data_IF_679968460861
#
_entry.id   IF_679968460861
#
_cell.length_a   1.000
_cell.length_b   1.000
_cell.length_c   1.000
_cell.angle_alpha   90.00
_cell.angle_beta   90.00
_cell.angle_gamma   90.00
#
_symmetry.space_group_name_H-M   'P 1'
#
loop_
_entity.id
_entity.type
_entity.pdbx_description
1 polymer ?
#
# COMPACT_ATOMS: atom_id res chain seq x y z
N UNK A 1 49.77 7.46 -9.15
CA UNK A 1 48.83 6.66 -10.19
C UNK A 1 47.59 6.91 -9.68
N UNK A 2 46.66 7.59 -9.92
CA UNK A 2 45.36 7.23 -9.30
C UNK A 2 44.26 6.60 -11.02
N UNK A 3 44.01 5.35 -10.27
CA UNK A 3 43.64 4.25 -10.79
C UNK A 3 41.53 5.06 -10.72
N UNK A 4 40.99 5.70 -11.42
CA UNK A 4 40.05 5.85 -12.11
C UNK A 4 39.04 4.10 -11.71
N UNK A 5 37.81 3.87 -10.88
CA UNK A 5 37.21 2.86 -10.83
C UNK A 5 36.35 2.94 -12.60
N UNK A 6 37.14 2.03 -12.95
CA UNK A 6 36.20 1.92 -14.15
C UNK A 6 34.52 1.52 -14.03
N UNK A 7 33.86 1.89 -15.16
CA UNK A 7 32.79 2.04 -14.97
C UNK A 7 32.37 0.96 -15.03
N UNK A 8 31.45 -0.19 -14.46
CA UNK A 8 30.43 -1.50 -14.10
C UNK A 8 29.43 -1.38 -15.84
N UNK A 9 30.02 -1.43 -16.89
CA UNK A 9 29.36 -1.45 -18.02
C UNK A 9 28.83 -3.26 -18.25
N UNK A 10 27.46 -3.02 -17.78
CA UNK A 10 26.43 -4.66 -17.90
C UNK A 10 25.90 -4.28 -19.12
N UNK A 11 26.68 -5.47 -20.02
CA UNK A 11 26.16 -5.63 -21.35
C UNK A 11 25.11 -5.78 -21.45
N UNK A 12 24.24 -4.65 -22.74
CA UNK A 12 22.95 -4.14 -23.23
C UNK A 12 22.53 -5.08 -23.80
N UNK A 13 21.26 -5.80 -23.55
CA UNK A 13 21.00 -7.26 -23.68
C UNK A 13 20.05 -6.70 -25.14
N UNK A 14 20.84 -6.71 -25.98
CA UNK A 14 19.84 -6.42 -27.30
C UNK A 14 20.06 -7.94 -28.12
N UNK A 15 19.86 -9.27 -27.32
CA UNK A 15 20.21 -10.48 -28.07
C UNK A 15 19.16 -11.48 -27.35
N UNK A 16 18.94 -11.16 -26.21
CA UNK A 16 17.67 -11.85 -25.19
C UNK A 16 16.29 -11.23 -25.58
N UNK A 17 15.64 -12.75 -26.85
CA UNK A 17 14.18 -12.46 -26.80
C UNK A 17 13.71 -13.16 -25.63
N UNK A 18 13.22 -12.44 -25.12
CA UNK A 18 11.59 -13.09 -24.24
C UNK A 18 11.52 -13.92 -24.73
N UNK A 19 10.87 -15.22 -24.84
CA UNK A 19 10.12 -15.95 -25.29
C UNK A 19 8.91 -16.49 -24.93
N UNK A 20 8.61 -15.65 -23.50
CA UNK A 20 7.27 -15.67 -22.82
C UNK A 20 7.28 -16.57 -22.00
N UNK A 21 8.27 -17.50 -22.00
CA UNK A 21 8.04 -18.90 -21.25
C UNK A 21 8.70 -18.77 -19.57
N UNK A 22 7.67 -19.49 -19.09
CA UNK A 22 8.01 -19.39 -17.10
C UNK A 22 9.45 -20.60 -17.10
N UNK A 23 10.21 -19.91 -16.73
CA UNK A 23 11.70 -20.38 -16.76
C UNK A 23 12.15 -20.96 -15.37
N UNK A 24 11.25 -20.56 -14.23
CA UNK A 24 11.36 -20.80 -12.86
C UNK A 24 12.06 -22.03 -12.17
N UNK A 25 11.03 -22.96 -13.17
CA UNK A 25 11.45 -24.74 -12.46
C UNK A 25 12.30 -24.99 -13.35
N UNK A 26 12.84 -24.42 -14.28
CA UNK A 26 14.01 -25.26 -15.34
C UNK A 26 15.22 -24.48 -14.69
N UNK A 27 15.24 -23.12 -13.91
CA UNK A 27 16.55 -22.24 -13.47
C UNK A 27 17.08 -23.07 -12.07
N UNK A 28 15.39 -22.95 -11.37
CA UNK A 28 15.84 -24.07 -10.10
C UNK A 28 16.27 -25.55 -10.27
N UNK A 29 16.11 -25.93 -11.16
CA UNK A 29 16.77 -27.49 -11.16
C UNK A 29 18.37 -27.43 -11.80
N UNK A 30 18.28 -26.52 -12.62
CA UNK A 30 19.78 -26.26 -12.76
C UNK A 30 20.90 -26.04 -12.20
N UNK A 31 20.31 -25.10 -11.20
CA UNK A 31 20.47 -24.43 -9.74
C UNK A 31 21.39 -26.00 -8.91
N UNK A 32 20.39 -27.16 -8.78
CA UNK A 32 20.54 -27.68 -7.67
C UNK A 32 20.56 -29.10 -8.80
N UNK A 33 21.55 -29.22 -9.89
CA UNK A 33 21.79 -30.13 -10.61
C UNK A 33 23.10 -30.59 -9.47
N UNK A 34 24.46 -29.69 -9.38
CA UNK A 34 25.58 -30.40 -9.30
C UNK A 34 25.37 -30.56 -7.89
N UNK A 35 24.40 -30.33 -6.48
CA UNK A 35 24.64 -30.84 -5.24
C UNK A 35 23.23 -32.36 -5.66
N UNK A 36 22.39 -32.28 -6.35
CA UNK A 36 21.49 -33.61 -5.95
C UNK A 36 22.88 -34.59 -6.85
N UNK A 37 23.44 -34.33 -7.98
CA UNK A 37 24.65 -35.45 -8.38
C UNK A 37 25.54 -35.68 -7.40
N UNK A 38 26.10 -34.92 -6.24
CA UNK A 38 26.96 -34.96 -5.70
C UNK A 38 26.66 -36.08 -4.13
N UNK A 39 25.20 -36.01 -3.94
CA UNK A 39 24.39 -36.18 -2.64
C UNK A 39 23.84 -37.51 -3.18
N UNK A 40 24.05 -38.22 -4.36
CA UNK A 40 23.46 -39.40 -5.06
C UNK A 40 21.82 -39.03 -4.60
N UNK A 41 20.89 -37.71 -4.57
CA UNK A 41 19.72 -38.13 -4.45
C UNK A 41 18.98 -38.65 -5.44
N UNK A 42 17.90 -38.84 -5.22
CA UNK A 42 16.97 -39.34 -6.12
C UNK A 42 16.82 -38.48 -7.23
N UNK A 43 16.62 -39.55 -8.58
CA UNK A 43 17.17 -38.87 -10.03
C UNK A 43 15.75 -38.29 -10.17
N UNK A 44 15.63 -36.84 -10.44
CA UNK A 44 14.65 -35.69 -11.02
C UNK A 44 14.83 -35.80 -12.47
N UNK A 45 13.90 -35.95 -13.18
CA UNK A 45 14.72 -35.58 -15.20
C UNK A 45 14.28 -33.50 -14.85
N UNK A 46 15.10 -33.13 -16.02
CA UNK A 46 14.66 -31.77 -15.99
C UNK A 46 13.18 -31.56 -16.34
N UNK A 47 12.71 -30.33 -15.70
CA UNK A 47 10.99 -29.89 -15.92
C UNK A 47 11.27 -28.68 -17.46
N UNK A 48 10.64 -29.12 -18.65
CA UNK A 48 10.52 -28.10 -19.54
C UNK A 48 10.00 -26.87 -18.80
N UNK A 49 10.36 -25.73 -20.03
CA UNK A 49 9.68 -24.27 -19.24
C UNK A 49 8.21 -24.49 -20.14
N UNK A 50 7.38 -23.98 -18.73
CA UNK A 50 6.25 -23.93 -18.90
C UNK A 50 5.21 -22.55 -19.63
N UNK A 51 4.05 -22.83 -20.30
CA UNK A 51 3.71 -20.87 -20.05
C UNK A 51 3.37 -20.81 -18.84
N UNK A 52 3.13 -19.02 -18.83
CA UNK A 52 2.66 -18.74 -17.47
C UNK A 52 1.55 -19.09 -17.21
N UNK A 53 1.24 -19.06 -15.65
CA UNK A 53 -0.33 -19.24 -15.72
C UNK A 53 -1.13 -17.91 -15.82
N UNK A 54 -2.16 -17.91 -16.25
CA UNK A 54 -2.80 -17.21 -17.01
C UNK A 54 -3.89 -16.71 -15.70
N UNK A 55 -3.81 -16.05 -15.14
CA UNK A 55 -4.71 -15.97 -13.59
C UNK A 55 -5.75 -16.04 -13.97
N UNK A 56 -6.74 -16.90 -13.83
CA UNK A 56 -8.03 -17.16 -13.44
C UNK A 56 -9.02 -15.98 -13.85
N UNK A 57 -9.57 -15.73 -14.79
CA UNK A 57 -10.51 -14.60 -14.68
C UNK A 57 -11.54 -14.53 -13.51
N UNK A 58 -11.10 -12.96 -12.74
CA UNK A 58 -12.04 -13.30 -11.64
C UNK A 58 -13.00 -13.61 -11.81
N UNK A 59 -13.97 -15.08 -11.72
CA UNK A 59 -15.67 -14.87 -11.77
C UNK A 59 -15.57 -13.33 -11.00
N UNK A 60 -16.57 -12.96 -11.83
CA UNK A 60 -17.18 -11.62 -11.14
C UNK A 60 -18.14 -12.07 -10.21
N UNK A 61 -17.48 -12.47 -9.25
CA UNK A 61 -18.57 -12.36 -7.78
C UNK A 61 -19.45 -11.97 -8.08
N UNK A 62 -21.05 -12.78 -8.55
CA UNK A 62 -22.16 -11.58 -8.68
C UNK A 62 -22.18 -10.74 -7.52
N UNK A 63 -22.04 -9.65 -7.51
CA UNK A 63 -22.00 -8.28 -6.65
C UNK A 63 -22.81 -8.85 -5.33
N UNK A 64 -22.20 -9.27 -4.41
CA UNK A 64 -22.75 -9.74 -2.82
C UNK A 64 -23.26 -8.71 -2.49
N UNK A 65 -24.68 -8.57 -2.47
CA UNK A 65 -25.58 -7.39 -2.23
C UNK A 65 -24.61 -6.44 -0.89
N UNK A 66 -24.38 -5.23 -1.36
CA UNK A 66 -23.12 -4.48 -0.99
C UNK A 66 -23.76 -4.61 0.37
N UNK A 67 -22.27 -5.28 1.32
CA UNK A 67 -21.97 -4.77 2.62
C UNK A 67 -22.50 -3.98 3.39
N UNK A 68 -23.20 -4.08 4.45
CA UNK A 68 -24.28 -3.42 4.86
C UNK A 68 -23.05 -2.25 4.92
N UNK A 69 -23.47 -0.80 4.47
CA UNK A 69 -22.67 -0.02 4.88
C UNK A 69 -22.02 0.32 5.95
N UNK A 70 -21.09 0.32 6.29
CA UNK A 70 -20.86 0.47 7.77
C UNK A 70 -21.36 1.31 8.25
N UNK A 71 -21.93 1.65 9.15
CA UNK A 71 -22.65 3.15 9.66
C UNK A 71 -21.62 3.75 10.11
N UNK A 72 -21.55 4.60 9.26
CA UNK A 72 -19.58 5.95 10.03
C UNK A 72 -20.39 6.14 11.29
N UNK A 73 -19.49 6.29 11.75
CA UNK A 73 -19.40 6.42 13.24
C UNK A 73 -19.95 8.48 13.33
N UNK A 74 -21.20 8.56 13.50
CA UNK A 74 -21.02 9.56 13.52
C UNK A 74 -20.68 11.01 13.56
N UNK A 75 -20.11 12.06 13.05
CA UNK A 75 -19.75 13.43 13.49
C UNK A 75 -19.93 14.07 14.95
N UNK A 76 -19.51 14.12 15.91
CA UNK A 76 -19.79 14.64 16.98
C UNK A 76 -19.67 16.06 17.52
N UNK A 77 -18.65 16.47 16.99
CA UNK A 77 -17.98 17.82 17.07
C UNK A 77 -17.90 18.86 15.48
N UNK A 78 -17.97 19.87 15.94
CA UNK A 78 -17.76 21.14 14.97
C UNK A 78 -16.94 21.68 15.53
N UNK A 79 -15.29 22.13 14.42
CA UNK A 79 -14.34 23.21 14.71
C UNK A 79 -13.67 23.56 13.38
N UNK A 80 -12.15 24.72 13.38
CA UNK A 80 -12.26 25.21 12.46
C UNK A 80 -10.87 24.71 11.97
N UNK A 81 -10.46 23.97 10.84
CA UNK A 81 -9.36 23.59 10.34
C UNK A 81 -8.77 24.95 9.63
N UNK A 82 -7.23 25.30 9.93
CA UNK A 82 -6.47 25.96 9.38
C UNK A 82 -5.90 25.32 8.01
N UNK A 83 -6.13 25.31 6.90
CA UNK A 83 -5.69 24.62 5.59
C UNK A 83 -4.97 26.27 5.09
N UNK A 84 -4.13 25.88 3.16
CA UNK A 84 -3.60 26.60 2.78
C UNK A 84 -4.73 27.40 2.13
N UNK A 85 -6.02 27.03 1.95
CA UNK A 85 -6.88 28.33 1.46
C UNK A 85 -7.50 28.88 2.30
N UNK A 86 -7.13 28.82 3.65
CA UNK A 86 -8.00 29.49 4.75
C UNK A 86 -8.51 28.83 5.95
N UNK A 87 -9.19 29.62 6.52
CA UNK A 87 -10.03 28.72 7.78
C UNK A 87 -10.76 27.87 7.40
N UNK A 88 -11.58 26.83 7.85
CA UNK A 88 -12.73 26.18 6.89
C UNK A 88 -13.58 25.26 8.31
N UNK A 89 -14.37 25.49 8.62
CA UNK A 89 -15.80 24.48 9.22
C UNK A 89 -15.70 22.91 8.89
N UNK A 90 -14.77 22.07 10.19
CA UNK A 90 -14.99 20.94 9.92
C UNK A 90 -15.71 20.34 10.53
N UNK A 91 -16.48 18.91 10.61
CA UNK A 91 -17.28 18.42 10.83
C UNK A 91 -16.26 17.03 11.50
N UNK A 92 -15.98 17.21 13.08
CA UNK A 92 -14.79 16.07 13.40
C UNK A 92 -15.71 14.88 14.29
N UNK A 93 -15.01 13.61 13.56
CA UNK A 93 -15.57 12.82 14.54
C UNK A 93 -14.14 12.61 15.93
N UNK A 94 -14.85 12.02 17.15
CA UNK A 94 -14.02 12.30 18.19
C UNK A 94 -13.27 11.16 18.66
N UNK A 95 -12.40 10.74 18.39
CA UNK A 95 -11.53 8.99 18.87
C UNK A 95 -10.59 9.49 20.27
N UNK A 96 -9.78 8.52 20.75
CA UNK A 96 -9.57 8.62 22.73
C UNK A 96 -8.49 9.71 22.10
N UNK A 97 -7.60 10.46 21.29
CA UNK A 97 -6.33 10.76 20.90
C UNK A 97 -6.29 11.63 19.58
N UNK A 98 -7.03 11.91 18.66
CA UNK A 98 -7.06 12.37 17.88
C UNK A 98 -8.87 12.88 17.38
N UNK A 99 -9.00 13.89 16.91
CA UNK A 99 -10.05 14.41 15.99
C UNK A 99 -10.02 14.11 14.31
N UNK A 100 -11.05 13.32 13.94
CA UNK A 100 -11.06 12.98 12.49
C UNK A 100 -12.14 13.80 11.59
N UNK A 101 -11.68 14.50 10.74
CA UNK A 101 -12.58 15.53 9.88
C UNK A 101 -12.88 14.67 8.82
N UNK A 102 -12.25 13.41 8.17
CA UNK A 102 -12.36 12.64 6.58
C UNK A 102 -11.24 11.71 7.40
N UNK A 103 -11.54 10.51 6.27
CA UNK A 103 -10.85 9.68 6.67
C UNK A 103 -8.71 9.49 6.37
N UNK A 104 -9.04 10.87 5.27
CA UNK A 104 -7.22 11.44 5.05
C UNK A 104 -7.05 12.60 5.41
N UNK A 105 -7.75 13.10 6.93
CA UNK A 105 -7.28 14.19 7.51
C UNK A 105 -7.55 13.99 8.94
N UNK A 106 -7.00 14.01 9.56
CA UNK A 106 -6.83 13.46 11.46
C UNK A 106 -5.90 14.77 12.06
N UNK A 107 -6.50 14.97 12.95
CA UNK A 107 -5.53 16.25 14.09
C UNK A 107 -5.62 15.45 15.36
N UNK A 108 -4.24 15.74 16.05
CA UNK A 108 -3.85 15.66 17.29
C UNK A 108 -4.85 16.26 18.16
N UNK A 109 -5.56 15.53 19.64
CA UNK A 109 -5.93 15.99 20.64
C UNK A 109 -5.68 17.43 21.52
N UNK A 110 -4.19 17.33 21.32
CA UNK A 110 -3.11 17.64 22.62
C UNK A 110 -2.89 19.27 21.84
N UNK A 111 -2.32 19.19 20.43
CA UNK A 111 -1.28 20.36 19.57
C UNK A 111 -2.07 20.72 18.54
N UNK A 112 -3.08 19.56 18.34
CA UNK A 112 -4.32 20.38 16.71
C UNK A 112 -3.41 20.56 15.21
N UNK A 113 -2.45 19.87 15.87
CA UNK A 113 -1.61 19.36 14.17
C UNK A 113 -1.99 18.23 12.83
N UNK A 114 -1.93 18.62 11.96
CA UNK A 114 -2.57 17.46 11.67
C UNK A 114 -1.59 16.49 11.28
N UNK A 115 -2.19 15.16 11.45
CA UNK A 115 -1.09 13.84 11.32
C UNK A 115 -0.39 13.26 10.13
N UNK A 116 0.53 12.98 10.38
CA UNK A 116 1.19 12.90 8.42
C UNK A 116 1.60 14.15 7.93
N UNK A 117 0.90 15.29 8.16
CA UNK A 117 1.52 16.54 7.74
C UNK A 117 1.47 17.42 8.61
N UNK A 118 2.33 17.76 9.95
CA UNK A 118 2.70 18.62 10.14
C UNK A 118 3.07 20.32 9.40
N UNK A 119 2.65 21.14 10.49
CA UNK A 119 2.70 22.70 9.66
C UNK A 119 1.86 23.00 8.80
N UNK A 120 1.33 22.55 7.91
CA UNK A 120 0.86 22.77 6.38
C UNK A 120 -1.01 23.16 7.11
N UNK A 121 -1.44 22.35 7.94
CA UNK A 121 -2.72 22.10 8.21
C UNK A 121 -2.66 22.47 9.84
N UNK A 122 -3.55 23.08 10.86
CA UNK A 122 -3.76 22.99 11.91
C UNK A 122 -5.44 23.14 12.32
N UNK A 123 -5.73 22.22 13.33
CA UNK A 123 -7.02 22.41 13.80
C UNK A 123 -7.44 23.28 15.08
N UNK A 124 -8.16 24.46 14.87
CA UNK A 124 -8.30 25.05 16.74
C UNK A 124 -8.82 24.89 17.47
N UNK A 125 -8.24 23.97 18.41
CA UNK A 125 -8.77 23.29 19.66
C UNK A 125 -9.75 24.19 20.43
N UNK A 126 -9.83 25.55 20.57
CA UNK A 126 -10.53 26.74 20.94
C UNK A 126 -11.69 27.04 20.45
N UNK A 127 -11.76 26.58 19.31
CA UNK A 127 -12.56 26.47 18.08
C UNK A 127 -14.02 25.31 18.15
N UNK A 128 -13.71 24.28 19.06
CA UNK A 128 -14.39 22.81 19.09
C UNK A 128 -15.58 22.76 19.98
N UNK A 129 -16.41 22.78 19.11
CA UNK A 129 -17.89 22.76 19.61
C UNK A 129 -19.14 21.27 19.69
N UNK A 130 -19.69 20.68 20.42
CA UNK A 130 -20.36 19.59 20.30
C UNK A 130 -21.01 20.16 19.26
N UNK A 131 -21.43 19.17 18.94
CA UNK A 131 -23.03 19.33 17.50
C UNK A 131 -23.94 18.73 18.51
N UNK A 132 -24.66 19.58 19.06
CA UNK A 132 -26.06 18.97 19.20
C UNK A 132 -26.96 17.73 18.78
N UNK A 133 -26.78 16.36 19.06
CA UNK A 133 -27.90 15.27 18.66
C UNK A 133 -29.21 16.34 18.53
N UNK A 134 -29.60 16.14 17.87
CA UNK A 134 -31.05 16.78 17.15
C UNK A 134 -31.73 15.16 18.05
N UNK A 135 -32.20 15.11 18.55
CA UNK A 135 -32.74 13.83 19.29
C UNK A 135 -33.49 13.31 17.81
N UNK A 136 -33.19 12.09 18.23
CA UNK A 136 -34.40 10.77 17.60
C UNK A 136 -36.01 11.34 18.55
#
# INVERSE_FOLDING_TARGET
MTTTPGKLEYPSDKGHIDDGKNYLDVILWNMNVGPRARTRAVFVPRPKAGNFSTPAKPARQASVAAAPAVKRKGKTHTGIAIRRNGERQVKLHETATTWCASPHETYDKITGQRIGAPGRCRLLLSSITPIAKKGA
#
